data_IF_227085321604
#
_entry.id   IF_227085321604
#
_cell.length_a   1.000
_cell.length_b   1.000
_cell.length_c   1.000
_cell.angle_alpha   90.00
_cell.angle_beta   90.00
_cell.angle_gamma   90.00
#
_symmetry.space_group_name_H-M   'P 1'
#
loop_
_entity.id
_entity.type
_entity.pdbx_description
1 polymer ?
#
# COMPACT_ATOMS: atom_id res chain seq x y z
N UNK A 1 -8.71 0.76 21.19
CA UNK A 1 -8.09 1.56 20.90
C UNK A 1 -8.19 1.31 19.42
N UNK A 2 -8.32 2.49 18.47
CA UNK A 2 -8.34 2.61 16.78
C UNK A 2 -6.82 2.69 16.19
N UNK A 3 -7.15 1.70 15.07
CA UNK A 3 -5.33 1.94 14.44
C UNK A 3 -6.05 2.54 13.25
N UNK A 4 -5.31 3.30 12.63
CA UNK A 4 -5.39 3.65 11.24
C UNK A 4 -4.46 3.56 10.47
N UNK A 5 -4.60 3.13 9.21
CA UNK A 5 -3.43 3.01 8.37
C UNK A 5 -2.53 4.34 7.82
N UNK A 6 -1.73 4.11 7.77
CA UNK A 6 -0.93 4.90 7.14
C UNK A 6 -0.24 4.55 5.91
N UNK A 7 0.05 5.39 4.67
CA UNK A 7 0.46 4.43 3.22
C UNK A 7 1.42 5.25 3.00
N UNK A 8 2.67 5.20 2.58
CA UNK A 8 3.67 5.91 1.91
C UNK A 8 3.67 6.16 0.83
N UNK A 9 3.44 7.04 0.09
CA UNK A 9 3.35 7.37 -1.86
C UNK A 9 4.68 8.49 -1.62
N UNK A 10 5.61 7.68 -2.68
CA UNK A 10 6.72 8.43 -3.11
C UNK A 10 7.16 9.25 -1.83
N UNK A 11 7.75 8.67 -0.62
CA UNK A 11 8.34 9.01 0.27
C UNK A 11 7.60 9.80 1.05
N UNK A 12 6.69 10.27 0.96
CA UNK A 12 5.43 10.80 1.76
C UNK A 12 4.48 10.01 2.37
N UNK A 13 3.98 10.10 3.72
CA UNK A 13 3.38 9.75 4.41
C UNK A 13 1.98 10.16 4.26
N UNK A 14 1.00 9.67 3.95
CA UNK A 14 -0.93 9.44 3.53
C UNK A 14 -1.54 9.45 4.55
N UNK A 15 -2.19 9.51 5.62
CA UNK A 15 -3.04 9.23 6.47
C UNK A 15 -4.13 8.69 5.42
N UNK A 16 -4.04 7.88 5.30
CA UNK A 16 -5.99 7.12 4.86
C UNK A 16 -6.99 7.40 6.12
N UNK A 17 -8.01 7.04 5.50
CA UNK A 17 -9.48 7.55 6.44
C UNK A 17 -9.61 5.76 7.14
N UNK A 18 -8.88 4.90 6.85
CA UNK A 18 -8.95 3.88 6.89
C UNK A 18 -8.75 3.30 8.13
N UNK A 19 -9.80 3.34 9.36
CA UNK A 19 -9.84 3.24 10.78
C UNK A 19 -10.20 1.55 11.20
N UNK A 20 -9.34 1.07 12.15
CA UNK A 20 -9.68 -0.35 12.01
C UNK A 20 -9.83 -0.11 13.43
N UNK A 21 -10.88 -0.94 14.15
CA UNK A 21 -10.94 -1.53 15.48
C UNK A 21 -9.53 -2.38 15.96
N UNK A 22 -9.02 -3.27 15.58
CA UNK A 22 -7.65 -4.09 15.75
C UNK A 22 -6.67 -4.29 15.31
N UNK A 23 -5.59 -4.05 16.03
CA UNK A 23 -3.89 -4.23 14.52
C UNK A 23 -4.29 -5.49 13.51
N UNK A 24 -4.86 -6.72 14.38
CA UNK A 24 -4.68 -7.67 12.82
C UNK A 24 -5.40 -7.20 11.64
N UNK A 25 -6.64 -6.11 12.15
CA UNK A 25 -7.52 -5.82 10.66
C UNK A 25 -6.95 -4.71 10.01
N UNK A 26 -5.96 -4.15 11.03
CA UNK A 26 -5.06 -2.85 10.42
C UNK A 26 -3.94 -3.56 9.16
N UNK A 27 -3.14 -4.82 10.06
CA UNK A 27 -2.38 -5.50 9.32
C UNK A 27 -2.72 -6.11 8.09
N UNK A 28 -4.31 -6.91 8.08
CA UNK A 28 -4.43 -7.66 7.08
C UNK A 28 -4.74 -6.47 5.43
N UNK A 29 -5.20 -5.43 6.43
CA UNK A 29 -5.40 -4.45 5.22
C UNK A 29 -3.95 -4.15 4.62
N UNK A 30 -3.17 -3.83 4.86
CA UNK A 30 -2.01 -3.17 4.91
C UNK A 30 -1.21 -4.67 3.60
N UNK A 31 -1.46 -5.85 3.82
CA UNK A 31 -1.48 -6.84 3.32
C UNK A 31 -2.17 -6.84 1.89
N UNK A 32 -3.29 -6.85 2.16
CA UNK A 32 -4.32 -6.90 1.13
C UNK A 32 -3.22 -5.41 0.17
N UNK A 33 -2.90 -4.32 0.44
CA UNK A 33 -3.12 -3.41 -0.74
C UNK A 33 -1.65 -3.66 -1.68
N UNK A 34 -0.79 -3.97 -0.31
CA UNK A 34 0.65 -4.88 -0.86
C UNK A 34 0.22 -6.13 -2.03
N UNK A 35 -0.44 -6.41 -1.85
CA UNK A 35 -1.01 -7.93 -2.82
C UNK A 35 -1.48 -7.08 -4.26
N UNK A 36 -2.42 -6.37 -4.18
CA UNK A 36 -2.95 -5.76 -5.18
C UNK A 36 -1.97 -4.80 -6.20
N UNK A 37 -1.40 -4.00 -5.09
CA UNK A 37 -0.11 -3.20 -5.93
C UNK A 37 1.32 -4.12 -6.48
N UNK A 38 1.37 -5.76 -6.04
CA UNK A 38 1.89 -6.68 -6.67
C UNK A 38 1.25 -7.17 -8.11
N UNK A 39 -0.37 -7.60 -7.97
CA UNK A 39 -0.74 -8.26 -9.04
C UNK A 39 -0.80 -7.13 -10.01
N UNK A 40 -0.75 -5.37 -9.75
CA UNK A 40 -0.99 -4.51 -10.91
C UNK A 40 0.34 -5.02 -11.34
N UNK A 41 1.68 -4.89 -10.78
CA UNK A 41 2.50 -5.03 -11.02
C UNK A 41 3.65 -5.64 -12.16
N UNK A 42 2.69 -7.30 -11.78
CA UNK A 42 2.98 -8.24 -12.26
C UNK A 42 2.59 -8.55 -13.05
N UNK A 43 0.99 -7.69 -13.42
CA UNK A 43 0.48 -8.22 -14.85
C UNK A 43 0.60 -6.89 -15.77
N UNK A 44 1.23 -5.82 -15.12
CA UNK A 44 1.45 -4.75 -16.16
C UNK A 44 3.08 -4.93 -16.79
N UNK A 45 3.92 -5.66 -16.29
CA UNK A 45 5.31 -6.49 -16.30
C UNK A 45 4.78 -7.92 -17.44
N UNK A 46 3.73 -8.52 -17.19
CA UNK A 46 3.38 -9.63 -18.37
C UNK A 46 2.52 -8.55 -19.28
N UNK A 47 2.05 -7.72 -19.41
CA UNK A 47 1.45 -6.89 -20.63
C UNK A 47 2.61 -6.22 -21.75
N UNK A 48 4.02 -6.34 -21.33
CA UNK A 48 4.99 -6.40 -22.31
C UNK A 48 5.21 -4.74 -21.32
N UNK A 49 5.05 -3.85 -20.80
CA UNK A 49 5.00 -2.56 -20.51
C UNK A 49 6.50 -2.24 -20.08
N UNK A 50 6.99 -0.89 -20.61
CA UNK A 50 7.61 -0.37 -20.53
C UNK A 50 8.77 -0.75 -19.26
N UNK A 51 9.93 -0.10 -19.19
CA UNK A 51 10.65 -0.67 -18.08
C UNK A 51 10.44 1.18 -17.24
N UNK A 52 9.83 2.23 -18.08
CA UNK A 52 9.59 3.37 -17.30
C UNK A 52 8.69 2.95 -16.29
N UNK A 53 7.78 2.81 -16.99
CA UNK A 53 6.25 2.44 -16.63
C UNK A 53 5.99 1.20 -15.09
N UNK A 54 6.85 0.55 -15.16
CA UNK A 54 7.31 -0.48 -14.75
C UNK A 54 8.24 0.42 -13.18
N UNK A 55 9.36 0.94 -13.40
CA UNK A 55 9.96 2.03 -12.43
C UNK A 55 8.65 2.65 -11.74
N UNK A 56 7.77 3.38 -12.64
CA UNK A 56 6.81 4.43 -11.65
C UNK A 56 5.99 3.69 -10.63
N UNK A 57 5.68 2.12 -11.24
CA UNK A 57 4.08 1.44 -10.71
C UNK A 57 5.46 1.27 -9.55
N UNK A 58 6.41 0.60 -9.60
CA UNK A 58 7.50 0.26 -8.00
C UNK A 58 7.67 1.59 -7.49
N UNK A 59 7.49 2.55 -7.62
CA UNK A 59 7.90 3.80 -7.22
C UNK A 59 6.80 4.39 -6.26
N UNK A 60 5.69 3.67 -6.72
CA UNK A 60 4.56 4.28 -6.33
C UNK A 60 3.79 3.07 -5.24
N UNK A 61 4.44 1.45 -5.36
CA UNK A 61 5.41 1.46 -4.16
C UNK A 61 4.49 1.65 -2.82
N UNK A 62 3.25 1.50 -2.34
CA UNK A 62 3.05 2.03 -1.18
C UNK A 62 3.34 1.17 -0.12
N UNK A 63 4.45 1.38 0.87
CA UNK A 63 4.23 0.93 2.00
C UNK A 63 3.75 1.38 3.21
N UNK A 64 2.93 1.12 3.97
CA UNK A 64 1.64 1.06 4.40
C UNK A 64 2.32 0.52 6.04
N UNK A 65 2.12 1.58 7.33
CA UNK A 65 2.25 0.99 8.35
C UNK A 65 1.13 1.16 9.12
N UNK A 66 0.71 0.66 10.49
CA UNK A 66 -0.48 0.59 11.52
C UNK A 66 0.03 1.70 12.21
N UNK A 67 -0.59 2.68 12.97
CA UNK A 67 -0.42 3.51 13.95
C UNK A 67 -1.58 3.71 14.57
N UNK A 68 -1.39 3.31 16.38
CA UNK A 68 -2.29 3.67 17.15
C UNK A 68 -3.31 5.06 16.78
N UNK A 69 -4.64 5.17 16.24
CA UNK A 69 -5.36 6.30 16.87
C UNK A 69 -5.61 6.92 17.81
N UNK A 70 -5.94 8.00 18.35
CA UNK A 70 -5.89 8.37 19.49
C UNK A 70 -8.00 8.32 19.52
#
# INVERSE_FOLDING_TARGET
MKWLLVVIVMNSPLKTDLVFNTLSECLSAETQMRKEWADIYNLTKKNGAEKETLGMLSSQMTRGTCIPSK
#
